data_IF_237165613545
#
_entry.id   IF_237165613545
#
_cell.length_a   1.000
_cell.length_b   1.000
_cell.length_c   1.000
_cell.angle_alpha   90.00
_cell.angle_beta   90.00
_cell.angle_gamma   90.00
#
_symmetry.space_group_name_H-M   'P 1'
#
loop_
_entity.id
_entity.type
_entity.pdbx_description
1 polymer ?
#
# COMPACT_ATOMS: atom_id res chain seq x y z
N UNK A 1 9.67 -12.84 12.36
CA UNK A 1 10.17 -12.96 10.91
C UNK A 1 9.28 -14.43 10.46
N UNK A 2 8.24 -13.74 9.92
CA UNK A 2 7.08 -14.30 8.71
C UNK A 2 7.98 -15.02 7.52
N UNK A 3 8.58 -15.99 7.18
CA UNK A 3 8.86 -16.66 5.87
C UNK A 3 7.79 -17.17 5.67
N UNK A 4 7.22 -16.72 4.48
CA UNK A 4 6.51 -17.11 3.53
C UNK A 4 7.22 -18.37 2.89
N UNK A 5 7.39 -19.39 2.96
CA UNK A 5 7.93 -20.72 2.39
C UNK A 5 6.90 -20.90 1.29
N UNK A 6 7.28 -19.94 0.17
CA UNK A 6 7.11 -19.76 -1.72
C UNK A 6 8.23 -20.61 -1.98
N UNK A 7 7.96 -21.74 -2.66
CA UNK A 7 9.16 -22.69 -3.05
C UNK A 7 9.40 -22.51 -4.62
N UNK A 8 8.87 -21.18 -4.72
CA UNK A 8 9.21 -20.57 -5.96
C UNK A 8 10.08 -20.26 -6.27
N UNK A 9 11.20 -20.53 -7.41
CA UNK A 9 12.23 -19.20 -7.68
C UNK A 9 11.74 -18.21 -7.80
N UNK A 10 12.32 -17.06 -7.16
CA UNK A 10 12.16 -15.71 -6.94
C UNK A 10 13.34 -15.14 -7.01
N UNK A 11 13.56 -13.90 -7.79
CA UNK A 11 15.00 -12.87 -8.02
C UNK A 11 14.47 -11.95 -6.30
N UNK A 12 15.01 -12.29 -5.61
CA UNK A 12 15.49 -11.36 -4.39
C UNK A 12 16.30 -10.66 -4.54
N UNK A 13 15.55 -9.38 -3.90
CA UNK A 13 16.34 -7.63 -4.46
C UNK A 13 16.85 -7.27 -2.89
N UNK A 14 18.08 -6.67 -3.01
CA UNK A 14 18.57 -6.38 -1.59
C UNK A 14 18.15 -4.93 -2.10
N UNK A 15 17.54 -4.35 -0.35
CA UNK A 15 16.66 -3.05 -0.18
C UNK A 15 18.70 -2.79 1.03
N UNK A 16 18.99 -1.38 0.23
CA UNK A 16 20.26 -0.96 0.57
C UNK A 16 20.35 0.60 0.27
N UNK A 17 20.98 0.89 1.31
CA UNK A 17 21.11 2.53 1.60
C UNK A 17 22.96 2.45 1.44
N UNK A 18 23.23 4.02 0.99
CA UNK A 18 24.27 4.26 0.94
C UNK A 18 24.25 5.04 2.01
N UNK A 19 25.19 4.76 3.04
CA UNK A 19 25.78 5.43 4.19
C UNK A 19 26.53 6.72 3.46
N UNK A 20 26.02 7.76 3.68
CA UNK A 20 26.41 9.22 3.00
C UNK A 20 28.09 9.75 3.66
N UNK A 21 28.45 9.17 4.68
CA UNK A 21 29.54 9.87 5.64
C UNK A 21 30.73 8.70 5.03
N UNK A 22 30.33 6.82 5.26
CA UNK A 22 31.27 5.91 4.83
C UNK A 22 31.54 5.63 3.45
N UNK A 23 30.27 6.21 2.56
CA UNK A 23 30.22 5.03 1.33
C UNK A 23 30.16 4.16 1.26
N UNK A 24 29.96 3.20 2.26
CA UNK A 24 29.44 1.81 2.57
C UNK A 24 27.74 2.01 2.04
N UNK A 25 27.85 1.00 1.38
CA UNK A 25 26.43 0.15 1.20
C UNK A 25 25.82 -0.59 2.52
N UNK A 26 24.80 -0.23 3.20
CA UNK A 26 24.26 -0.74 4.02
C UNK A 26 23.08 -1.33 3.67
N UNK A 27 22.56 -2.88 3.86
CA UNK A 27 21.68 -3.70 3.43
C UNK A 27 20.61 -3.43 4.83
N UNK A 28 19.45 -2.93 4.49
CA UNK A 28 18.33 -2.70 5.79
C UNK A 28 17.46 -3.66 5.25
N UNK A 29 17.39 -4.76 4.20
CA UNK A 29 16.32 -5.88 4.00
C UNK A 29 16.23 -6.41 2.31
N UNK A 30 15.53 -7.24 2.71
CA UNK A 30 15.72 -7.97 1.23
C UNK A 30 14.22 -8.05 0.83
N UNK A 31 13.47 -8.16 -0.53
CA UNK A 31 12.41 -8.59 -0.74
C UNK A 31 12.48 -9.29 -1.80
N UNK A 32 11.13 -10.55 -2.47
CA UNK A 32 10.96 -10.80 -4.06
C UNK A 32 10.13 -9.93 -4.24
N UNK A 33 10.93 -10.06 -5.53
CA UNK A 33 9.97 -9.45 -6.64
C UNK A 33 8.77 -10.18 -7.21
N UNK A 34 7.71 -9.62 -7.68
CA UNK A 34 6.52 -10.40 -8.36
C UNK A 34 6.75 -10.99 -9.59
N UNK A 35 6.72 -11.61 -10.30
CA UNK A 35 6.67 -12.13 -11.59
C UNK A 35 5.48 -11.95 -12.15
N UNK A 36 5.10 -12.20 -14.04
CA UNK A 36 3.95 -12.58 -14.42
C UNK A 36 2.71 -12.99 -13.95
N UNK A 37 3.22 -14.05 -13.62
CA UNK A 37 2.46 -15.43 -12.54
C UNK A 37 1.77 -14.69 -11.23
N UNK A 38 2.49 -14.01 -10.89
CA UNK A 38 2.24 -13.31 -9.39
C UNK A 38 1.00 -12.50 -9.56
N UNK A 39 1.68 -11.28 -10.99
CA UNK A 39 0.18 -10.03 -11.81
C UNK A 39 -0.77 -11.33 -11.88
N UNK A 40 -0.77 -11.91 -12.59
CA UNK A 40 -2.54 -12.99 -12.90
C UNK A 40 -3.18 -13.50 -11.41
N UNK A 41 -2.57 -14.16 -10.85
CA UNK A 41 -3.07 -14.27 -10.04
C UNK A 41 -3.48 -13.02 -8.46
N UNK A 42 -3.07 -11.83 -8.71
CA UNK A 42 -3.31 -10.72 -7.84
C UNK A 42 -4.04 -9.85 -8.41
N UNK A 43 -4.35 -9.86 -9.93
CA UNK A 43 -5.64 -9.50 -10.22
C UNK A 43 -6.85 -10.68 -10.59
N UNK A 44 -6.52 -11.86 -10.60
CA UNK A 44 -7.84 -12.69 -9.90
C UNK A 44 -8.37 -12.32 -8.87
N UNK A 45 -6.98 -12.80 -7.79
CA UNK A 45 -7.56 -12.39 -6.43
C UNK A 45 -8.54 -11.12 -5.65
N UNK A 46 -7.77 -9.48 -6.18
CA UNK A 46 -8.30 -8.49 -6.62
C UNK A 46 -9.83 -8.43 -7.44
N UNK A 47 -10.31 -9.18 -8.61
CA UNK A 47 -10.74 -9.12 -9.11
C UNK A 47 -12.18 -9.80 -8.71
N UNK A 48 -11.44 -11.50 -8.01
CA UNK A 48 -12.62 -12.36 -7.47
C UNK A 48 -13.43 -11.58 -5.86
N UNK A 49 -12.71 -10.59 -5.23
CA UNK A 49 -13.21 -10.17 -3.50
C UNK A 49 -13.42 -10.59 -2.87
N UNK A 50 -12.55 -12.05 -2.94
CA UNK A 50 -12.93 -13.02 -1.77
C UNK A 50 -13.27 -12.59 -0.75
N UNK A 51 -12.94 -11.70 0.15
CA UNK A 51 -13.56 -11.11 0.88
C UNK A 51 -14.85 -9.68 1.77
N UNK A 52 -15.55 -10.05 0.58
CA UNK A 52 -16.23 -9.14 0.03
C UNK A 52 -16.02 -7.86 0.65
N UNK A 53 -15.31 -7.20 0.13
CA UNK A 53 -15.12 -5.91 0.46
C UNK A 53 -15.48 -4.41 -0.38
N UNK A 54 -16.09 -4.72 -1.76
CA UNK A 54 -16.69 -3.93 -2.29
C UNK A 54 -18.10 -4.20 -2.21
N UNK A 55 -19.29 -5.48 -1.25
CA UNK A 55 -20.27 -5.66 -0.53
C UNK A 55 -20.21 -4.17 0.70
N UNK A 56 -19.11 -3.87 1.33
CA UNK A 56 -19.06 -3.86 2.60
C UNK A 56 -19.74 -2.10 2.17
N UNK A 57 -20.97 -1.59 3.31
CA UNK A 57 -21.08 -0.45 3.57
C UNK A 57 -20.15 1.14 3.57
N UNK A 58 -20.39 2.04 3.10
CA UNK A 58 -19.73 2.97 3.46
C UNK A 58 -19.08 3.50 4.65
N UNK A 59 -19.92 2.81 5.55
CA UNK A 59 -20.15 2.50 7.26
C UNK A 59 -18.62 1.46 7.82
N UNK A 60 -19.61 0.46 6.90
CA UNK A 60 -18.21 -0.43 7.55
C UNK A 60 -16.82 -0.33 7.00
N UNK A 61 -16.63 0.60 6.30
CA UNK A 61 -15.24 0.80 5.28
C UNK A 61 -15.03 1.79 6.08
N UNK A 62 -15.58 2.63 6.29
CA UNK A 62 -14.88 3.99 7.71
C UNK A 62 -14.45 3.60 8.23
N UNK A 63 -15.36 2.54 9.10
CA UNK A 63 -15.08 2.00 10.62
C UNK A 63 -13.69 1.32 10.48
N UNK A 64 -13.41 0.69 9.71
CA UNK A 64 -12.42 -0.21 9.11
C UNK A 64 -11.03 0.64 9.03
N UNK A 65 -10.58 1.85 8.33
CA UNK A 65 -9.80 2.82 7.56
C UNK A 65 -10.11 3.72 9.41
N UNK A 66 -10.73 4.03 9.88
CA UNK A 66 -10.42 4.87 11.48
C UNK A 66 -9.32 4.26 12.02
N UNK A 67 -9.69 2.53 12.08
CA UNK A 67 -8.99 1.90 13.16
C UNK A 67 -7.28 1.98 12.26
N UNK A 68 -7.05 1.83 10.70
CA UNK A 68 -6.22 2.03 10.14
C UNK A 68 -5.05 3.10 10.64
N UNK A 69 -5.69 4.66 10.91
CA UNK A 69 -5.67 5.44 11.09
C UNK A 69 -4.93 5.76 12.51
N UNK A 70 -5.70 4.66 13.41
CA UNK A 70 -5.08 4.52 14.84
C UNK A 70 -3.79 3.36 14.66
N UNK A 71 -3.87 2.89 13.47
CA UNK A 71 -2.84 1.45 13.71
C UNK A 71 -1.58 2.37 13.02
N UNK A 72 -1.53 3.78 12.30
CA UNK A 72 -0.23 4.44 11.63
C UNK A 72 -0.05 5.41 13.07
N UNK A 73 -0.94 5.86 13.68
CA UNK A 73 -0.42 6.52 14.65
C UNK A 73 0.24 5.60 15.58
N UNK A 74 0.31 4.82 15.79
CA UNK A 74 0.96 4.09 16.52
C UNK A 74 2.26 3.30 16.00
N UNK A 75 2.22 3.23 14.94
CA UNK A 75 3.36 2.80 14.15
C UNK A 75 4.44 3.79 13.48
N UNK A 76 3.81 5.25 14.00
CA UNK A 76 4.92 6.70 13.72
C UNK A 76 6.22 6.27 13.92
N UNK A 77 6.98 5.86 14.79
CA UNK A 77 7.96 5.61 14.84
C UNK A 77 8.93 4.51 14.07
N UNK A 78 8.14 3.63 13.72
CA UNK A 78 8.52 1.98 12.93
C UNK A 78 8.55 2.71 11.21
N UNK A 79 7.52 3.95 11.08
CA UNK A 79 7.36 4.45 9.56
C UNK A 79 8.41 5.51 9.44
N UNK A 80 8.66 6.26 10.40
CA UNK A 80 9.87 7.10 10.29
C UNK A 80 11.49 6.47 10.23
N UNK A 81 11.15 5.39 11.08
CA UNK A 81 12.43 4.44 10.93
C UNK A 81 12.63 3.87 9.91
N UNK A 82 11.74 3.32 8.75
CA UNK A 82 11.89 2.41 7.68
C UNK A 82 12.17 3.71 6.67
N UNK A 83 11.27 4.65 6.71
CA UNK A 83 11.22 5.79 5.56
C UNK A 83 12.88 6.17 5.32
N UNK A 84 13.70 6.48 6.46
CA UNK A 84 15.05 7.23 6.91
C UNK A 84 15.51 6.13 6.56
N UNK A 85 15.65 4.60 6.25
CA UNK A 85 16.74 3.57 6.78
C UNK A 85 16.31 3.02 5.25
N UNK A 86 15.02 3.32 4.15
CA UNK A 86 15.08 2.77 3.24
C UNK A 86 15.21 3.90 1.75
N UNK A 87 14.84 4.95 2.27
CA UNK A 87 14.98 6.31 1.28
C UNK A 87 15.56 7.43 2.22
N UNK A 88 16.43 7.08 2.39
CA UNK A 88 16.98 8.13 3.05
C UNK A 88 16.48 9.63 3.87
N UNK A 89 15.37 9.39 3.62
CA UNK A 89 14.07 10.70 4.17
C UNK A 89 14.45 10.99 5.94
N UNK A 90 15.06 12.46 5.73
CA UNK A 90 15.09 12.71 7.38
C UNK A 90 13.94 12.90 8.19
N UNK A 91 13.88 12.57 9.60
CA UNK A 91 13.08 12.30 10.55
C UNK A 91 11.62 13.30 11.02
N UNK A 92 12.28 14.46 10.85
CA UNK A 92 11.62 15.65 10.78
C UNK A 92 10.06 15.43 9.45
N UNK A 93 11.05 15.24 8.30
CA UNK A 93 9.79 15.44 6.85
C UNK A 93 8.73 13.94 7.20
N UNK A 94 9.70 12.82 7.31
CA UNK A 94 9.01 11.42 7.13
C UNK A 94 7.45 11.52 8.60
N UNK A 95 7.98 12.50 9.85
CA UNK A 95 7.04 12.33 10.94
C UNK A 95 6.14 13.65 10.29
N UNK A 96 5.78 14.68 9.58
CA UNK A 96 4.81 15.29 8.69
C UNK A 96 4.46 14.33 7.99
N UNK A 97 4.81 13.68 6.72
CA UNK A 97 4.03 12.40 6.05
C UNK A 97 3.47 11.17 6.95
N UNK A 98 3.47 10.94 8.13
CA UNK A 98 3.11 10.30 9.04
C UNK A 98 1.38 10.83 9.39
N UNK A 99 1.56 11.86 9.82
CA UNK A 99 0.32 12.97 9.99
C UNK A 99 -0.54 12.89 8.83
N UNK A 100 0.30 13.36 7.66
CA UNK A 100 -0.24 13.60 6.05
C UNK A 100 -1.22 12.15 6.22
N UNK A 101 -0.43 10.95 6.44
CA UNK A 101 -1.15 10.00 5.89
C UNK A 101 -2.19 9.59 6.78
N UNK A 102 -1.89 9.83 8.40
CA UNK A 102 -3.57 9.87 9.30
C UNK A 102 -4.93 10.50 8.70
N UNK A 103 -4.14 11.91 8.34
CA UNK A 103 -5.34 12.55 7.41
C UNK A 103 -6.20 12.53 6.15
N UNK A 104 -5.36 11.69 5.94
CA UNK A 104 -5.64 11.21 4.28
C UNK A 104 -7.21 9.91 4.61
N UNK A 105 -6.36 8.89 6.06
CA UNK A 105 -6.86 8.00 5.99
C UNK A 105 -7.99 8.13 6.92
N UNK A 106 -8.81 9.34 7.49
CA UNK A 106 -9.72 9.79 8.11
C UNK A 106 -10.51 10.65 7.27
N UNK A 107 -10.08 11.51 6.13
CA UNK A 107 -10.54 12.83 5.50
C UNK A 107 -11.59 11.81 4.35
N UNK A 108 -10.61 10.74 3.49
CA UNK A 108 -11.08 10.08 2.47
C UNK A 108 -12.50 9.09 2.43
N UNK A 109 -12.49 8.17 3.81
CA UNK A 109 -13.87 7.87 4.17
C UNK A 109 -14.86 8.37 4.12
N UNK A 110 -14.67 9.81 5.18
CA UNK A 110 -15.49 10.62 5.74
C UNK A 110 -16.53 11.59 4.41
N UNK A 111 -15.52 11.65 3.13
CA UNK A 111 -15.81 12.17 2.08
C UNK A 111 -16.65 11.13 1.04
N UNK A 112 -16.28 9.59 1.18
CA UNK A 112 -16.79 8.74 0.17
C UNK A 112 -18.29 9.10 1.30
N UNK A 113 -18.69 9.20 2.36
CA UNK A 113 -20.01 9.05 3.23
C UNK A 113 -20.74 9.86 2.50
N UNK A 114 -20.23 11.36 2.93
CA UNK A 114 -20.61 12.52 2.10
C UNK A 114 -21.51 12.09 0.39
N UNK A 115 -20.88 11.79 -0.54
CA UNK A 115 -21.41 11.30 -1.54
C UNK A 115 -22.14 10.15 -1.50
N UNK A 116 -22.13 9.14 -0.73
CA UNK A 116 -22.95 8.28 -0.47
C UNK A 116 -24.67 8.63 -0.28
N UNK A 117 -24.29 9.95 1.21
CA UNK A 117 -25.80 10.60 1.76
C UNK A 117 -26.09 11.11 0.47
N UNK A 118 -26.17 11.61 -0.70
CA UNK A 118 -26.43 12.76 -1.41
C UNK A 118 -27.71 11.93 -2.45
N UNK A 119 -28.78 12.55 -2.11
CA UNK A 119 -29.79 11.70 -2.76
C UNK A 119 -29.78 11.85 -4.53
N UNK A 120 -30.13 10.82 -5.52
CA UNK A 120 -29.72 10.63 -6.58
C UNK A 120 -28.58 10.10 -7.33
N UNK A 121 -27.18 9.89 -6.20
CA UNK A 121 -26.15 9.35 -6.67
C UNK A 121 -26.02 8.48 -5.82
N UNK A 122 -25.69 7.56 -6.54
CA UNK A 122 -25.26 6.09 -6.25
C UNK A 122 -23.61 5.54 -7.04
N UNK A 123 -22.55 5.92 -5.76
CA UNK A 123 -21.28 5.75 -6.17
C UNK A 123 -21.23 4.39 -6.17
N UNK A 124 -20.32 3.60 -6.77
CA UNK A 124 -19.57 2.14 -6.99
C UNK A 124 -17.88 2.92 -7.05
N UNK A 125 -17.07 1.67 -6.28
CA UNK A 125 -16.10 1.15 -6.89
C UNK A 125 -16.01 0.88 -8.50
N UNK A 126 -14.56 1.07 -9.00
CA UNK A 126 -14.68 0.86 -10.08
C UNK A 126 -13.85 -0.82 -10.19
N UNK A 127 -13.62 -1.12 -9.72
CA UNK A 127 -13.57 -3.03 -9.18
C UNK A 127 -11.83 -3.00 -8.42
N UNK A 128 -10.67 -3.18 -9.44
CA UNK A 128 -9.33 -3.58 -8.88
C UNK A 128 -8.96 -1.99 -8.95
N UNK A 129 -8.27 -1.73 -8.31
CA UNK A 129 -7.20 -0.55 -8.72
C UNK A 129 -6.25 -0.57 -8.20
N UNK A 130 -5.11 -0.22 -8.76
CA UNK A 130 -3.53 -0.10 -8.99
C UNK A 130 -3.37 1.12 -8.46
N UNK A 131 -2.34 1.04 -7.36
CA UNK A 131 -1.39 1.82 -6.62
C UNK A 131 -0.53 2.25 -7.20
N UNK A 132 0.40 3.00 -8.21
CA UNK A 132 1.49 3.22 -8.13
C UNK A 132 2.22 4.31 -7.56
N UNK A 133 2.99 4.57 -6.87
CA UNK A 133 3.91 5.49 -6.03
C UNK A 133 5.11 5.83 -6.07
N UNK A 134 5.52 7.19 -5.86
CA UNK A 134 7.22 7.75 -5.97
C UNK A 134 7.93 7.05 -4.69
N UNK A 135 9.16 7.22 -4.56
CA UNK A 135 9.88 6.99 -3.58
C UNK A 135 10.06 8.44 -2.45
N UNK A 136 9.82 9.55 -2.88
CA UNK A 136 10.24 10.36 -2.05
C UNK A 136 9.45 10.99 -1.00
N UNK A 137 7.76 10.46 -1.34
CA UNK A 137 6.94 10.81 -0.58
C UNK A 137 6.91 9.26 -0.13
N UNK A 138 7.30 8.12 0.64
CA UNK A 138 6.90 6.99 0.89
C UNK A 138 6.13 6.93 1.78
N UNK A 139 5.67 7.34 2.51
CA UNK A 139 4.68 7.40 3.25
C UNK A 139 3.07 7.86 3.35
N UNK A 140 3.11 9.35 2.85
CA UNK A 140 1.57 10.13 2.58
C UNK A 140 1.32 9.73 1.36
N UNK A 141 1.82 9.64 0.69
CA UNK A 141 1.28 9.66 -1.40
C UNK A 141 0.75 8.19 -1.58
N UNK A 142 1.72 6.63 -1.02
CA UNK A 142 1.00 5.74 -0.68
C UNK A 142 -0.15 5.39 0.12
N UNK A 143 0.03 5.94 1.12
CA UNK A 143 -1.39 5.55 2.06
C UNK A 143 -2.64 6.48 1.42
N UNK A 144 -2.47 7.66 1.33
CA UNK A 144 -3.57 8.13 0.06
C UNK A 144 -3.97 8.09 -1.07
N UNK A 145 -3.61 6.87 -2.05
CA UNK A 145 -3.62 6.32 -2.96
C UNK A 145 -4.23 4.94 -2.53
N UNK A 146 -4.02 4.45 -1.41
CA UNK A 146 -4.36 2.76 -0.76
C UNK A 146 -5.94 3.37 -0.59
N UNK A 147 -6.13 3.96 0.67
CA UNK A 147 -6.80 4.73 1.63
C UNK A 147 -8.19 4.70 0.41
N UNK A 148 -7.89 6.24 -0.39
CA UNK A 148 -8.73 6.33 -1.50
C UNK A 148 -9.33 5.60 -2.51
N UNK A 149 -8.82 4.99 -2.42
CA UNK A 149 -9.40 3.79 -3.13
C UNK A 149 -10.38 2.29 -2.47
N UNK A 150 -9.27 2.28 -1.40
CA UNK A 150 -10.42 1.25 -0.42
C UNK A 150 -11.94 1.95 0.38
N UNK A 151 -11.75 3.33 0.36
CA UNK A 151 -12.91 3.53 0.97
C UNK A 151 -14.16 4.16 -0.32
N UNK A 152 -13.80 3.97 -1.50
CA UNK A 152 -14.30 4.18 -2.42
C UNK A 152 -15.20 2.62 -2.93
N UNK A 153 -14.51 1.92 -2.44
CA UNK A 153 -15.13 0.44 -2.33
C UNK A 153 -13.72 -0.79 -3.82
N UNK A 154 -12.78 0.15 -3.99
CA UNK A 154 -12.29 -1.27 -4.55
C UNK A 154 -11.23 -1.78 -3.68
N UNK A 155 -10.98 -3.02 -4.33
CA UNK A 155 -9.35 -3.78 -3.98
C UNK A 155 -8.37 -3.24 -4.54
N UNK A 156 -7.62 -3.16 -3.98
CA UNK A 156 -5.82 -2.66 -4.34
C UNK A 156 -4.66 -3.89 -4.40
N UNK A 157 -4.24 -2.97 -5.73
CA UNK A 157 -3.21 -3.76 -5.78
C UNK A 157 -1.82 -2.52 -5.60
N UNK A 158 -1.14 -2.82 -4.67
CA UNK A 158 0.26 -1.47 -4.08
C UNK A 158 1.55 -2.12 -4.87
N UNK A 159 1.61 -1.44 -5.92
CA UNK A 159 2.73 -1.74 -6.38
C UNK A 159 3.46 -0.40 -5.51
N UNK A 160 4.87 -0.17 -4.87
CA UNK A 160 5.79 0.75 -4.47
C UNK A 160 7.18 1.24 -5.15
N UNK A 161 7.41 2.21 -5.16
CA UNK A 161 8.76 2.09 -6.05
C UNK A 161 9.86 1.29 -5.33
N UNK A 162 10.64 1.35 -6.08
CA UNK A 162 11.42 -0.35 -5.86
C UNK A 162 12.85 0.32 -4.58
N UNK A 163 12.64 1.65 -4.40
CA UNK A 163 13.61 2.54 -3.28
C UNK A 163 12.30 2.70 -1.95
N UNK A 164 11.22 2.08 -2.23
CA UNK A 164 10.48 2.79 -0.79
C UNK A 164 9.98 0.93 -0.17
N UNK A 165 10.22 0.26 -0.41
CA UNK A 165 9.58 -1.42 -0.39
C UNK A 165 9.28 -1.76 1.00
N UNK A 166 10.64 -1.06 1.40
CA UNK A 166 10.74 -1.61 3.04
C UNK A 166 9.42 -0.56 3.63
N UNK A 167 9.31 1.08 3.70
CA UNK A 167 8.23 1.70 4.16
C UNK A 167 6.65 1.23 4.04
N UNK A 168 6.86 1.36 2.47
CA UNK A 168 5.50 0.53 1.98
C UNK A 168 5.01 -1.18 2.70
N UNK A 169 5.66 -1.48 3.11
CA UNK A 169 5.64 -2.70 3.88
C UNK A 169 5.20 -2.52 5.36
N UNK A 170 5.69 -1.64 5.85
CA UNK A 170 4.85 -0.74 7.16
C UNK A 170 3.39 -0.76 6.74
N UNK A 171 3.82 0.40 5.89
CA UNK A 171 2.25 0.91 5.39
C UNK A 171 0.99 0.10 5.29
N UNK A 172 1.15 -0.95 4.07
CA UNK A 172 0.59 -2.25 4.48
C UNK A 172 -0.24 -2.83 5.87
N UNK A 173 1.13 -3.31 6.49
CA UNK A 173 0.75 -3.83 8.00
C UNK A 173 0.07 -3.05 9.05
N UNK A 174 -0.32 -1.64 8.44
CA UNK A 174 -0.93 -0.80 9.51
C UNK A 174 -2.56 -1.11 9.09
N UNK A 175 -2.72 -0.80 7.77
CA UNK A 175 -3.94 -0.93 7.24
C UNK A 175 -4.20 -2.78 7.60
N UNK A 176 -3.68 -3.78 7.24
CA UNK A 176 -4.12 -5.35 7.35
C UNK A 176 -4.33 -5.35 8.98
N UNK A 177 -3.59 -4.79 9.77
CA UNK A 177 -4.01 -4.93 11.34
C UNK A 177 -5.38 -4.56 11.49
N UNK A 178 -5.78 -3.26 10.93
CA UNK A 178 -6.85 -2.50 11.31
C UNK A 178 -7.88 -3.32 10.52
N UNK A 179 -7.92 -4.72 9.92
CA UNK A 179 -8.73 -5.38 9.07
C UNK A 179 -9.01 -5.35 7.82
N UNK A 180 -8.26 -4.79 7.16
CA UNK A 180 -8.11 -4.72 5.66
C UNK A 180 -7.18 -6.02 5.18
N UNK A 181 -8.04 -6.74 4.72
CA UNK A 181 -7.35 -8.79 4.01
C UNK A 181 -6.57 -8.11 3.31
N UNK A 182 -5.40 -9.21 3.12
CA UNK A 182 -4.38 -9.40 2.39
C UNK A 182 -4.97 -9.49 1.15
N UNK A 183 -6.08 -10.06 0.87
CA UNK A 183 -6.79 -10.39 -0.66
C UNK A 183 -7.13 -8.69 -1.29
N UNK A 184 -7.58 -8.11 -0.48
CA UNK A 184 -8.29 -6.75 -0.52
C UNK A 184 -7.24 -6.11 -1.00
N UNK A 185 -6.35 -5.21 -0.17
CA UNK A 185 -4.92 -4.99 0.19
C UNK A 185 -3.92 -5.59 -0.44
N UNK A 186 -3.84 -6.24 -1.71
CA UNK A 186 -2.23 -6.47 -1.83
C UNK A 186 -0.80 -6.03 -2.31
N UNK A 187 0.18 -6.36 -1.42
CA UNK A 187 1.77 -5.74 -1.28
C UNK A 187 2.48 -6.82 -2.70
N UNK A 188 2.97 -5.85 -3.49
CA UNK A 188 3.52 -6.35 -4.92
C UNK A 188 4.42 -5.35 -5.09
N UNK A 189 5.34 -5.81 -4.67
CA UNK A 189 7.22 -4.94 -5.32
C UNK A 189 7.15 -5.66 -6.79
N UNK A 190 7.66 -5.00 -6.94
CA UNK A 190 8.24 -5.58 -8.56
C UNK A 190 9.08 -4.68 -9.61
N UNK A 191 9.73 -5.01 -10.56
CA UNK A 191 10.30 -4.49 -11.88
C UNK A 191 9.37 -3.40 -12.38
N UNK A 192 10.08 -2.29 -12.45
CA UNK A 192 8.84 -0.84 -13.34
C UNK A 192 8.62 -1.51 -14.85
N UNK A 193 10.06 -2.17 -15.35
CA UNK A 193 10.08 -2.53 -16.45
C UNK A 193 8.67 -3.14 -17.21
N UNK A 194 9.28 -4.73 -16.73
CA UNK A 194 8.29 -5.68 -17.31
C UNK A 194 7.37 -5.93 -16.72
N UNK A 195 7.51 -6.79 -15.38
CA UNK A 195 6.05 -7.02 -14.59
C UNK A 195 5.16 -5.27 -14.04
N UNK A 196 6.01 -4.30 -13.70
CA UNK A 196 4.66 -3.14 -13.62
C UNK A 196 4.10 -2.57 -14.84
N UNK A 197 5.16 -2.74 -16.10
CA UNK A 197 3.85 -2.66 -17.53
C UNK A 197 2.85 -3.67 -17.57
N UNK A 198 2.94 -4.80 -17.07
CA UNK A 198 1.79 -5.46 -17.26
C UNK A 198 0.74 -5.54 -16.76
N UNK A 199 1.19 -5.29 -15.26
CA UNK A 199 0.07 -5.11 -14.06
C UNK A 199 -0.42 -3.38 -14.47
N UNK A 200 0.04 -2.63 -15.18
CA UNK A 200 -0.67 -1.55 -15.65
C UNK A 200 -1.29 -1.66 -17.04
N UNK A 201 -0.93 -2.26 -18.04
CA UNK A 201 -2.14 -2.54 -18.88
C UNK A 201 -3.06 -3.60 -18.60
N UNK A 202 -3.06 -4.27 -17.85
CA UNK A 202 -4.34 -5.28 -17.21
C UNK A 202 -5.28 -4.69 -17.56
N UNK A 203 -6.02 -5.38 -18.46
CA UNK A 203 -7.24 -5.15 -18.92
C UNK A 203 -8.51 -5.24 -17.78
N UNK A 204 -8.32 -5.32 -16.48
CA UNK A 204 -9.08 -5.81 -15.25
C UNK A 204 -8.41 -4.72 -14.53
N UNK A 205 -7.59 -4.07 -14.59
CA UNK A 205 -6.97 -2.99 -13.50
C UNK A 205 -7.60 -1.75 -14.44
#
# INVERSE_FOLDING_TARGET
QEIFEDRRIREYVDLSHVNEKTGETVSVGQCAFANADDVQRAVATAKADPDGWRQKTCRERHEILSRAAMELRYARGRLIGAAAANTGKVFTEADVEVSEAVDFTEYYPYSVKQFDEMAHIQCKGKGVALVLTPWNFPIAIPCGGMVSSLAAGNTVIFKPASAAVMVAWELCRCLWKAGVSQSTLQFMPCSGEETGSELTMHPDV
#
